data_IF_593273328393
#
_entry.id   IF_593273328393
#
_cell.length_a   1.000
_cell.length_b   1.000
_cell.length_c   1.000
_cell.angle_alpha   90.00
_cell.angle_beta   90.00
_cell.angle_gamma   90.00
#
_symmetry.space_group_name_H-M   'P 1'
#
loop_
_entity.id
_entity.type
_entity.pdbx_description
1 polymer ?
#
# COMPACT_ATOMS: atom_id res chain seq x y z
N UNK A 1 -25.54 2.05 30.57
CA UNK A 1 -25.76 3.08 29.16
C UNK A 1 -25.29 2.04 28.10
N UNK A 2 -26.42 1.88 27.40
CA UNK A 2 -26.78 1.07 25.90
C UNK A 2 -26.03 1.53 24.55
N UNK A 3 -25.55 1.00 24.22
CA UNK A 3 -24.48 0.76 23.11
C UNK A 3 -25.65 1.97 22.36
N UNK A 4 -25.45 2.25 21.20
CA UNK A 4 -26.04 3.02 20.34
C UNK A 4 -26.38 1.45 19.33
N UNK A 5 -27.95 1.29 18.74
CA UNK A 5 -27.82 0.70 17.25
C UNK A 5 -27.51 1.85 16.54
N UNK A 6 -26.50 1.13 15.78
CA UNK A 6 -26.46 2.05 14.01
C UNK A 6 -27.79 1.61 13.22
N UNK A 7 -28.73 2.01 13.18
CA UNK A 7 -29.97 1.94 12.30
C UNK A 7 -29.78 2.92 11.11
N UNK A 8 -28.76 2.88 10.46
CA UNK A 8 -29.13 3.65 8.83
C UNK A 8 -28.14 3.92 7.79
N UNK A 9 -28.29 2.46 7.27
CA UNK A 9 -27.41 2.59 5.95
C UNK A 9 -27.51 3.31 4.99
N UNK A 10 -27.18 4.99 4.97
CA UNK A 10 -27.10 5.85 3.52
C UNK A 10 -26.14 5.21 3.16
N UNK A 11 -26.60 4.72 1.11
CA UNK A 11 -25.95 4.29 0.75
C UNK A 11 -25.31 5.91 -0.13
N UNK A 12 -24.18 6.30 -0.37
CA UNK A 12 -23.49 6.78 -1.02
C UNK A 12 -23.50 6.48 -2.79
N UNK A 13 -24.30 7.53 -2.96
CA UNK A 13 -24.55 7.24 -4.50
C UNK A 13 -23.39 7.91 -6.16
N UNK A 14 -22.51 7.34 -5.64
CA UNK A 14 -20.76 7.27 -6.11
C UNK A 14 -20.98 6.79 -7.31
N UNK A 15 -20.84 7.25 -8.46
CA UNK A 15 -20.87 6.80 -9.91
C UNK A 15 -19.29 6.34 -10.58
N UNK A 16 -19.15 5.69 -11.55
CA UNK A 16 -17.82 5.13 -11.66
C UNK A 16 -17.36 6.17 -12.87
N UNK A 17 -18.16 7.11 -13.46
CA UNK A 17 -17.63 8.15 -14.28
C UNK A 17 -16.97 9.20 -13.43
N UNK A 18 -17.21 9.46 -12.29
CA UNK A 18 -16.35 10.56 -11.41
C UNK A 18 -15.20 10.28 -10.55
N UNK A 19 -15.03 8.77 -11.21
CA UNK A 19 -13.21 7.84 -10.43
C UNK A 19 -12.79 7.77 -11.20
N UNK A 20 -13.64 7.27 -12.83
CA UNK A 20 -12.65 7.25 -13.81
C UNK A 20 -11.53 7.60 -14.63
N UNK A 21 -10.53 6.98 -14.49
CA UNK A 21 -9.31 7.91 -15.47
C UNK A 21 -9.61 8.40 -17.11
N UNK A 22 -10.00 9.41 -17.81
CA UNK A 22 -10.66 9.85 -18.73
C UNK A 22 -9.50 10.11 -19.72
N UNK A 23 -8.13 10.77 -19.55
CA UNK A 23 -7.10 10.12 -20.11
C UNK A 23 -6.57 8.47 -20.87
N UNK A 24 -7.55 8.19 -21.89
CA UNK A 24 -7.43 6.73 -22.20
C UNK A 24 -5.88 6.69 -23.25
N UNK A 25 -5.13 6.24 -22.86
CA UNK A 25 -4.23 5.31 -24.01
C UNK A 25 -4.54 4.19 -24.60
N UNK A 26 -4.52 3.80 -25.77
CA UNK A 26 -5.21 2.93 -26.54
C UNK A 26 -4.20 2.77 -27.94
N UNK A 27 -4.59 1.27 -28.23
CA UNK A 27 -4.08 0.76 -29.65
C UNK A 27 -4.65 0.23 -30.31
N UNK A 28 -3.94 0.06 -31.89
CA UNK A 28 -4.98 -0.49 -32.28
C UNK A 28 -4.31 -1.77 -32.56
N UNK A 29 -5.52 -2.99 -33.07
CA UNK A 29 -5.25 -4.43 -33.21
C UNK A 29 -4.13 -4.46 -34.02
N UNK A 30 -3.76 -3.84 -34.82
CA UNK A 30 -2.38 -3.58 -35.68
C UNK A 30 -1.24 -3.67 -35.02
N UNK A 31 -1.11 -2.64 -33.92
CA UNK A 31 0.28 -2.28 -33.38
C UNK A 31 0.52 -3.62 -32.87
N UNK A 32 2.52 -3.24 -33.34
CA UNK A 32 3.33 -4.60 -32.72
C UNK A 32 3.58 -4.73 -31.69
N UNK A 33 3.68 -5.79 -30.79
CA UNK A 33 4.18 -6.21 -29.62
C UNK A 33 5.75 -5.58 -29.17
N UNK A 34 6.63 -5.09 -29.93
CA UNK A 34 8.07 -4.27 -29.47
C UNK A 34 7.01 -2.49 -29.30
N UNK A 35 6.11 -2.16 -29.97
CA UNK A 35 5.57 -0.52 -29.89
C UNK A 35 4.96 -0.54 -28.34
N UNK A 36 4.02 -1.93 -28.35
CA UNK A 36 3.16 -2.13 -27.06
C UNK A 36 3.82 -2.11 -25.81
N UNK A 37 5.08 -3.14 -25.91
CA UNK A 37 5.79 -2.73 -24.79
C UNK A 37 6.92 -1.51 -24.64
N UNK A 38 7.01 -1.29 -25.20
CA UNK A 38 7.83 0.70 -25.22
C UNK A 38 6.81 1.41 -25.11
N UNK A 39 5.28 1.49 -25.07
CA UNK A 39 4.21 2.15 -24.51
C UNK A 39 3.73 2.15 -23.05
N UNK A 40 3.59 0.80 -22.86
CA UNK A 40 3.63 0.08 -21.88
C UNK A 40 4.74 0.73 -20.87
N UNK A 41 6.28 0.38 -20.89
CA UNK A 41 7.30 1.03 -20.64
C UNK A 41 7.37 2.46 -19.93
N UNK A 42 6.95 3.13 -21.19
CA UNK A 42 7.25 5.01 -21.25
C UNK A 42 5.85 5.42 -20.44
N UNK A 43 4.66 4.90 -20.35
CA UNK A 43 3.47 5.12 -19.88
C UNK A 43 3.40 4.51 -18.22
N UNK A 44 4.22 3.74 -18.07
CA UNK A 44 4.11 3.09 -16.85
C UNK A 44 2.52 2.38 -16.28
N UNK A 45 2.20 1.51 -17.74
CA UNK A 45 0.65 0.92 -17.65
C UNK A 45 1.07 -0.65 -18.13
N UNK A 46 0.28 -1.35 -17.03
CA UNK A 46 0.15 -3.22 -17.31
C UNK A 46 -0.57 -3.26 -18.25
N UNK A 47 -1.56 -2.58 -18.64
CA UNK A 47 -2.58 -3.10 -20.10
C UNK A 47 -3.16 -1.85 -20.64
N UNK A 48 -3.51 -2.13 -21.78
CA UNK A 48 -4.26 -0.86 -23.02
C UNK A 48 -5.75 -1.83 -23.48
N UNK A 49 -6.41 -0.64 -23.78
CA UNK A 49 -7.65 -1.20 -24.21
C UNK A 49 -7.15 -1.10 -25.71
N UNK A 50 -7.74 -2.23 -26.93
CA UNK A 50 -7.35 -2.12 -27.83
C UNK A 50 -8.79 -1.87 -28.93
N UNK A 51 -8.63 -0.81 -29.79
CA UNK A 51 -9.88 0.09 -30.57
C UNK A 51 -9.38 -0.26 -31.50
N UNK A 52 -10.68 -0.30 -32.78
CA UNK A 52 -10.80 0.04 -33.88
C UNK A 52 -10.53 1.17 -34.82
N UNK A 53 -10.72 1.19 -35.84
CA UNK A 53 -10.07 2.71 -36.90
C UNK A 53 -11.03 3.62 -36.69
N UNK A 54 -12.27 3.43 -35.80
CA UNK A 54 -13.90 4.30 -35.61
C UNK A 54 -13.51 4.24 -33.83
N UNK A 55 -13.10 4.07 -33.10
CA UNK A 55 -12.59 4.10 -32.07
C UNK A 55 -12.88 3.48 -30.98
N UNK A 56 -13.89 1.92 -31.41
CA UNK A 56 -14.40 1.34 -30.92
C UNK A 56 -13.74 0.37 -30.08
N UNK A 57 -14.02 -0.45 -28.49
CA UNK A 57 -13.03 -0.79 -28.13
C UNK A 57 -13.43 -2.54 -28.35
N UNK A 58 -12.28 -3.29 -29.18
CA UNK A 58 -12.53 -4.70 -29.62
C UNK A 58 -11.70 -5.33 -28.99
N UNK A 59 -10.85 -5.16 -27.95
CA UNK A 59 -9.87 -5.78 -26.46
C UNK A 59 -9.44 -5.01 -25.89
N UNK A 60 -8.77 -5.80 -25.04
CA UNK A 60 -7.53 -5.65 -24.26
C UNK A 60 -6.54 -6.04 -24.13
N UNK A 61 -5.30 -5.78 -24.27
CA UNK A 61 -3.68 -6.44 -24.19
C UNK A 61 -3.28 -5.97 -22.75
N UNK A 62 -2.96 -7.02 -21.86
CA UNK A 62 -1.55 -6.34 -20.93
C UNK A 62 -0.52 -7.17 -20.55
N UNK A 63 0.17 -6.61 -19.48
CA UNK A 63 1.93 -6.85 -19.67
C UNK A 63 1.63 -8.71 -19.78
N UNK A 64 0.96 -9.56 -19.16
CA UNK A 64 1.10 -11.10 -19.21
C UNK A 64 1.11 -11.50 -20.35
N UNK A 65 -0.64 -10.84 -20.97
CA UNK A 65 -0.20 -11.29 -22.53
C UNK A 65 1.19 -10.93 -23.50
N UNK A 66 1.77 -9.87 -23.23
CA UNK A 66 2.83 -9.18 -23.58
C UNK A 66 3.70 -10.28 -23.32
N UNK A 67 4.46 -10.80 -22.28
CA UNK A 67 5.20 -11.65 -21.66
C UNK A 67 4.97 -13.11 -22.14
N UNK A 68 4.16 -13.91 -21.89
CA UNK A 68 3.36 -14.77 -22.78
C UNK A 68 3.71 -14.96 -24.25
N UNK A 69 3.27 -13.86 -24.87
CA UNK A 69 4.03 -13.91 -26.76
C UNK A 69 5.20 -13.67 -26.69
N UNK A 70 5.79 -13.29 -26.29
CA UNK A 70 7.74 -13.15 -25.84
C UNK A 70 8.60 -14.59 -25.78
N UNK A 71 7.93 -15.28 -24.50
CA UNK A 71 7.87 -16.22 -24.10
C UNK A 71 7.80 -17.78 -25.72
N UNK A 72 7.01 -16.89 -26.41
CA UNK A 72 6.44 -18.28 -27.56
C UNK A 72 7.07 -17.57 -28.72
N UNK A 73 8.06 -16.38 -28.48
CA UNK A 73 9.09 -15.96 -29.49
C UNK A 73 8.19 -15.40 -30.73
N UNK A 74 7.00 -14.62 -30.07
CA UNK A 74 6.25 -13.52 -31.10
C UNK A 74 6.61 -12.60 -30.99
N UNK A 75 8.10 -11.86 -31.00
CA UNK A 75 8.32 -10.78 -30.94
C UNK A 75 7.58 -9.70 -31.88
N UNK A 76 7.87 -9.54 -32.84
CA UNK A 76 7.16 -9.16 -33.96
C UNK A 76 5.90 -9.20 -34.14
N UNK A 77 5.12 -9.88 -33.53
CA UNK A 77 3.56 -10.12 -33.14
C UNK A 77 2.60 -9.13 -33.62
N UNK A 78 1.34 -9.12 -33.97
CA UNK A 78 0.92 -8.11 -33.55
C UNK A 78 -0.09 -7.98 -32.45
N UNK A 79 -0.93 -7.06 -31.98
CA UNK A 79 -1.81 -7.19 -31.01
C UNK A 79 -2.76 -8.43 -31.10
N UNK A 80 -3.23 -7.87 -32.33
CA UNK A 80 -4.55 -8.86 -32.57
C UNK A 80 -4.90 -10.26 -32.14
N UNK A 81 -3.49 -10.99 -32.11
CA UNK A 81 -3.34 -11.97 -31.87
C UNK A 81 -3.01 -12.59 -30.72
N UNK A 82 -2.64 -11.82 -30.12
CA UNK A 82 -2.51 -12.21 -28.16
C UNK A 82 -3.77 -10.92 -27.46
N UNK A 83 -4.64 -10.36 -27.42
CA UNK A 83 -5.82 -9.29 -26.78
C UNK A 83 -6.00 -10.47 -26.27
N UNK A 84 -7.50 -10.32 -25.07
CA UNK A 84 -8.05 -10.93 -25.22
C UNK A 84 -9.32 -9.84 -25.98
N UNK A 85 -10.68 -10.63 -26.12
CA UNK A 85 -11.76 -9.74 -26.72
C UNK A 85 -12.71 -10.14 -26.25
N UNK A 86 -12.94 -11.24 -25.22
CA UNK A 86 -13.67 -10.88 -23.86
C UNK A 86 -13.66 -10.21 -22.97
N UNK A 87 -13.66 -8.84 -22.72
CA UNK A 87 -13.73 -7.11 -22.27
C UNK A 87 -14.63 -7.64 -21.30
N UNK A 88 -14.27 -7.37 -19.78
CA UNK A 88 -15.19 -6.89 -19.14
C UNK A 88 -15.28 -5.29 -19.03
N UNK A 89 -16.46 -5.18 -18.70
CA UNK A 89 -16.95 -3.55 -18.91
C UNK A 89 -17.87 -2.85 -18.19
N UNK A 90 -17.79 -1.85 -17.41
CA UNK A 90 -18.44 -0.95 -16.89
C UNK A 90 -19.35 -0.05 -17.40
N UNK A 91 -20.19 0.72 -17.11
CA UNK A 91 -20.82 2.29 -17.65
C UNK A 91 -20.25 3.06 -17.03
N UNK A 92 -20.29 4.14 -17.43
CA UNK A 92 -20.11 5.34 -16.41
C UNK A 92 -20.91 5.83 -15.29
N UNK A 93 -22.07 5.63 -15.80
CA UNK A 93 -23.46 5.59 -15.24
C UNK A 93 -23.39 4.84 -13.70
N UNK A 94 -22.50 3.66 -14.05
CA UNK A 94 -23.26 2.45 -13.02
C UNK A 94 -22.54 3.02 -11.48
N UNK A 95 -23.18 2.24 -10.67
CA UNK A 95 -22.62 2.35 -9.10
C UNK A 95 -21.23 1.65 -8.98
N UNK A 96 -20.37 2.69 -8.09
CA UNK A 96 -18.75 2.04 -8.14
C UNK A 96 -19.05 0.63 -7.30
N UNK A 97 -19.93 0.65 -6.79
CA UNK A 97 -19.54 -1.05 -6.35
C UNK A 97 -19.93 -2.08 -7.20
N UNK A 98 -20.76 -2.07 -8.14
CA UNK A 98 -20.46 -2.96 -9.58
C UNK A 98 -19.01 -2.82 -10.06
N UNK A 99 -18.35 -1.72 -9.82
CA UNK A 99 -17.10 -2.10 -10.68
C UNK A 99 -16.73 -2.64 -9.68
N UNK A 100 -16.54 -2.41 -8.27
CA UNK A 100 -15.94 -3.31 -7.17
C UNK A 100 -16.29 -4.43 -7.07
N UNK A 101 -17.48 -5.02 -7.24
CA UNK A 101 -17.55 -6.86 -7.50
C UNK A 101 -17.19 -6.87 -8.60
N UNK A 102 -17.26 -6.42 -10.34
CA UNK A 102 -16.70 -7.07 -11.27
C UNK A 102 -15.17 -6.93 -10.72
N UNK A 103 -13.95 -6.30 -10.22
CA UNK A 103 -12.95 -6.76 -10.16
C UNK A 103 -12.72 -7.63 -9.07
N UNK A 104 -13.57 -8.12 -8.42
CA UNK A 104 -13.68 -8.95 -7.13
C UNK A 104 -13.80 -10.36 -7.59
N UNK A 105 -14.74 -10.48 -8.49
CA UNK A 105 -15.12 -11.79 -9.41
C UNK A 105 -14.30 -12.44 -10.61
N UNK A 106 -13.57 -11.15 -11.20
CA UNK A 106 -12.75 -11.72 -11.93
C UNK A 106 -11.42 -11.48 -12.19
N UNK A 107 -11.04 -10.73 -11.24
CA UNK A 107 -9.31 -10.63 -10.87
C UNK A 107 -8.41 -9.80 -11.94
N UNK A 108 -9.55 -9.29 -12.66
CA UNK A 108 -8.42 -8.18 -13.65
C UNK A 108 -8.23 -7.01 -13.11
N UNK A 109 -6.92 -6.50 -13.89
CA UNK A 109 -6.47 -5.36 -12.95
C UNK A 109 -6.91 -4.03 -13.49
N UNK A 110 -7.61 -3.75 -14.37
CA UNK A 110 -8.47 -2.87 -15.12
C UNK A 110 -9.37 -3.02 -16.16
N UNK A 111 -10.63 -2.27 -16.11
CA UNK A 111 -11.77 -2.55 -16.65
C UNK A 111 -12.22 -1.18 -17.38
N UNK A 112 -11.98 -1.12 -18.70
CA UNK A 112 -12.52 -0.17 -19.57
C UNK A 112 -14.00 0.10 -19.66
N UNK A 113 -14.28 1.51 -19.41
CA UNK A 113 -15.55 1.97 -18.91
C UNK A 113 -16.07 2.50 -20.23
N UNK A 114 -17.42 2.39 -20.56
CA UNK A 114 -18.27 2.88 -21.87
C UNK A 114 -19.50 4.01 -21.21
N UNK A 115 -19.93 4.63 -22.73
CA UNK A 115 -20.68 5.58 -22.14
C UNK A 115 -22.28 4.56 -22.77
N UNK A 116 -23.49 5.42 -22.58
CA UNK A 116 -24.40 5.03 -22.85
C UNK A 116 -24.50 4.35 -24.28
N UNK A 117 -24.06 4.87 -24.81
CA UNK A 117 -23.82 4.54 -26.36
C UNK A 117 -22.87 3.63 -26.65
N UNK A 118 -22.45 3.39 -26.13
CA UNK A 118 -21.52 1.76 -26.10
C UNK A 118 -20.00 2.59 -26.42
N UNK A 119 -19.58 3.69 -26.40
CA UNK A 119 -18.48 4.09 -26.54
C UNK A 119 -16.85 4.27 -25.37
N UNK A 120 -16.03 3.57 -25.98
CA UNK A 120 -14.78 4.16 -24.32
C UNK A 120 -14.56 5.41 -24.29
N UNK A 121 -14.73 5.57 -23.00
CA UNK A 121 -15.27 7.07 -22.43
C UNK A 121 -14.28 7.25 -21.41
N UNK A 122 -13.63 5.87 -20.84
CA UNK A 122 -12.80 5.96 -19.32
C UNK A 122 -12.00 4.93 -19.14
N UNK A 123 -11.16 4.61 -18.41
CA UNK A 123 -10.29 3.53 -18.10
C UNK A 123 -10.49 3.39 -16.60
N UNK A 124 -10.85 2.51 -15.83
CA UNK A 124 -10.88 2.06 -13.93
C UNK A 124 -9.92 1.42 -13.53
N UNK A 125 -9.40 1.90 -12.64
CA UNK A 125 -8.71 0.34 -11.85
C UNK A 125 -9.10 0.50 -10.50
N UNK A 126 -8.51 -0.72 -9.44
CA UNK A 126 -8.56 -0.29 -8.22
C UNK A 126 -8.42 0.53 -7.42
N UNK A 127 -7.50 1.62 -8.04
CA UNK A 127 -6.86 3.14 -7.72
C UNK A 127 -7.58 3.94 -7.69
N UNK A 128 -8.17 4.19 -8.80
CA UNK A 128 -9.01 5.09 -9.28
C UNK A 128 -10.56 5.48 -8.28
N UNK A 129 -10.39 4.00 -8.01
CA UNK A 129 -11.94 4.05 -6.96
C UNK A 129 -11.10 4.34 -5.66
N UNK A 130 -10.23 3.66 -5.50
CA UNK A 130 -10.00 4.41 -3.75
C UNK A 130 -9.60 5.79 -3.47
N UNK A 131 -9.16 6.50 -4.79
CA UNK A 131 -8.44 7.80 -4.60
C UNK A 131 -9.78 8.75 -4.71
N UNK A 132 -11.01 8.29 -5.78
CA UNK A 132 -11.69 9.21 -5.68
C UNK A 132 -12.83 8.70 -4.56
N UNK A 133 -12.48 7.80 -4.01
CA UNK A 133 -13.70 8.10 -2.83
C UNK A 133 -13.23 8.70 -1.70
N UNK A 134 -11.39 8.71 -1.49
CA UNK A 134 -10.59 9.77 -0.33
C UNK A 134 -11.16 11.23 -0.97
N UNK A 135 -10.78 11.29 -2.25
CA UNK A 135 -10.78 12.80 -1.96
C UNK A 135 -12.25 13.53 -2.34
N UNK A 136 -13.50 12.73 -1.87
CA UNK A 136 -14.88 13.19 -1.30
C UNK A 136 -14.75 13.00 -0.03
N UNK A 137 -13.87 12.42 0.97
CA UNK A 137 -14.43 12.53 1.87
C UNK A 137 -13.75 13.59 2.81
N UNK A 138 -13.12 14.39 2.07
CA UNK A 138 -12.19 15.75 2.02
C UNK A 138 -13.53 17.00 1.91
N UNK A 139 -13.83 16.72 1.32
CA UNK A 139 -15.23 17.88 0.95
C UNK A 139 -16.10 18.39 1.69
N UNK A 140 -16.16 17.46 2.24
CA UNK A 140 -17.93 17.39 3.93
C UNK A 140 -17.05 17.39 5.10
N UNK A 141 -16.87 18.44 5.97
CA UNK A 141 -16.47 18.48 7.31
C UNK A 141 -17.02 17.73 8.32
N UNK A 142 -16.74 16.74 8.43
CA UNK A 142 -17.06 16.19 9.91
C UNK A 142 -17.31 14.55 10.00
N UNK A 143 -17.38 13.45 8.96
CA UNK A 143 -17.34 12.08 9.02
C UNK A 143 -16.16 11.20 8.61
N UNK A 144 -15.18 11.84 8.89
CA UNK A 144 -14.06 11.00 8.57
C UNK A 144 -13.96 9.73 9.14
N UNK A 145 -14.24 8.99 10.03
CA UNK A 145 -13.99 7.76 10.45
C UNK A 145 -15.08 7.03 10.04
N UNK A 146 -16.27 7.18 9.54
CA UNK A 146 -17.20 6.03 9.00
C UNK A 146 -17.32 5.94 7.49
N UNK A 147 -16.54 6.71 7.01
CA UNK A 147 -16.08 6.89 5.01
C UNK A 147 -15.13 6.22 5.58
N UNK A 148 -13.86 6.32 6.16
CA UNK A 148 -12.60 5.53 5.60
C UNK A 148 -12.79 3.97 6.21
N UNK A 149 -13.62 3.81 7.37
CA UNK A 149 -14.05 2.33 7.85
C UNK A 149 -15.03 1.60 6.69
N UNK A 150 -16.20 2.48 5.73
CA UNK A 150 -16.79 1.77 4.82
C UNK A 150 -15.95 1.75 3.66
N UNK A 151 -14.97 2.43 2.69
CA UNK A 151 -14.07 2.45 2.40
C UNK A 151 -12.97 1.16 2.14
N UNK A 152 -12.64 0.94 3.42
CA UNK A 152 -11.56 0.01 3.71
C UNK A 152 -12.66 -1.43 4.07
N UNK A 153 -13.42 -1.31 3.51
CA UNK A 153 -14.61 -2.55 3.89
C UNK A 153 -14.74 -2.81 2.33
N UNK A 154 -14.99 -2.19 1.64
CA UNK A 154 -15.20 -2.40 -0.11
C UNK A 154 -14.15 -2.79 -0.90
N UNK A 155 -12.79 -2.65 -0.39
CA UNK A 155 -11.35 -2.72 -1.01
C UNK A 155 -10.83 -3.80 -0.41
N UNK A 156 -11.18 -4.53 0.86
CA UNK A 156 -10.27 -5.42 1.27
C UNK A 156 -9.94 -6.36 0.56
N UNK A 157 -10.42 -6.57 -0.66
CA UNK A 157 -9.89 -7.97 -1.67
C UNK A 157 -9.36 -7.47 -3.08
N UNK A 158 -9.23 -5.80 -3.22
CA UNK A 158 -8.76 -5.76 -4.45
C UNK A 158 -8.24 -4.61 -4.81
N UNK A 159 -6.39 -5.01 -4.55
CA UNK A 159 -5.27 -3.93 -4.40
C UNK A 159 -4.46 -3.14 -5.64
N UNK A 160 -4.28 -2.23 -5.49
CA UNK A 160 -4.11 -1.18 -6.57
C UNK A 160 -2.82 -0.42 -6.10
N UNK A 161 -2.29 0.09 -7.66
CA UNK A 161 -0.82 0.77 -7.98
C UNK A 161 -1.44 1.90 -7.87
N UNK A 162 -0.79 2.88 -7.17
CA UNK A 162 0.21 3.24 -5.92
C UNK A 162 -0.88 3.27 -4.39
N UNK A 163 -1.27 2.09 -3.87
CA UNK A 163 -1.99 1.90 -2.81
C UNK A 163 -0.83 2.27 -1.58
N UNK A 164 -0.89 3.36 -0.79
CA UNK A 164 0.10 3.76 0.23
C UNK A 164 -0.97 2.19 1.47
N UNK A 165 -0.76 1.16 1.63
CA UNK A 165 -1.04 0.44 2.54
C UNK A 165 -0.72 0.71 4.18
N UNK A 166 -1.79 1.21 4.65
CA UNK A 166 -1.34 2.35 6.39
C UNK A 166 -1.86 0.77 6.98
N UNK A 167 -1.27 0.25 7.96
CA UNK A 167 -1.71 -0.82 8.80
C UNK A 167 -1.74 0.16 10.40
N UNK A 168 -2.16 0.21 11.27
CA UNK A 168 -2.09 0.73 12.59
C UNK A 168 -2.24 -0.64 13.86
N UNK A 169 -1.38 -0.22 14.69
CA UNK A 169 -1.75 -1.79 15.34
C UNK A 169 -1.36 -0.59 17.00
N UNK A 170 -2.19 -1.30 18.10
CA UNK A 170 -2.58 -0.60 19.35
C UNK A 170 -1.06 -1.85 20.12
N UNK A 171 -0.52 -1.23 21.10
CA UNK A 171 0.36 -1.90 21.75
C UNK A 171 -0.02 -1.58 23.58
N UNK A 172 -0.33 -2.97 24.04
CA UNK A 172 -0.59 -2.65 25.57
C UNK A 172 0.92 -2.71 26.27
N UNK A 173 0.45 -2.09 27.33
CA UNK A 173 1.74 -2.29 28.29
C UNK A 173 1.87 -3.33 29.12
N UNK A 174 3.21 -3.93 29.19
CA UNK A 174 3.17 -5.09 29.52
C UNK A 174 2.52 -6.92 28.69
N UNK A 175 2.09 -6.46 28.17
CA UNK A 175 1.41 -7.06 27.07
C UNK A 175 2.90 -8.37 26.22
N UNK A 176 3.43 -8.93 26.90
CA UNK A 176 4.76 -9.94 26.32
C UNK A 176 4.25 -10.90 25.80
N UNK A 177 2.52 -11.61 25.94
CA UNK A 177 2.54 -12.69 25.89
C UNK A 177 1.75 -12.71 24.00
N UNK A 178 1.52 -11.35 23.58
CA UNK A 178 1.60 -10.86 22.49
C UNK A 178 2.45 -10.39 21.83
N UNK A 179 3.59 -9.57 21.89
CA UNK A 179 4.59 -9.51 21.77
C UNK A 179 5.50 -9.98 20.24
N UNK A 180 4.96 -8.93 19.41
CA UNK A 180 5.44 -9.15 17.56
C UNK A 180 4.97 -9.70 17.08
N UNK A 181 3.71 -9.43 17.46
CA UNK A 181 2.28 -9.82 16.60
C UNK A 181 2.34 -8.43 15.42
N UNK A 182 2.62 -7.30 15.89
CA UNK A 182 2.67 -6.21 15.31
C UNK A 182 3.68 -6.69 13.92
N UNK A 183 5.15 -6.87 14.45
CA UNK A 183 6.00 -7.61 13.32
C UNK A 183 5.95 -8.39 12.82
N UNK A 184 4.94 -9.33 13.04
CA UNK A 184 4.53 -10.65 12.62
C UNK A 184 3.53 -10.52 11.40
N UNK A 185 2.61 -9.47 11.35
CA UNK A 185 1.39 -8.78 10.70
C UNK A 185 1.98 -8.01 9.63
N UNK A 186 3.16 -7.30 9.68
CA UNK A 186 3.96 -6.54 8.87
C UNK A 186 5.43 -7.37 7.96
N UNK A 187 5.40 -7.85 8.62
CA UNK A 187 6.47 -9.77 7.64
C UNK A 187 5.37 -9.88 6.73
N UNK A 188 4.53 -10.69 7.31
CA UNK A 188 3.22 -11.18 6.26
C UNK A 188 2.65 -10.14 5.35
N UNK A 189 2.49 -9.19 5.76
CA UNK A 189 2.33 -8.01 4.65
C UNK A 189 2.55 -7.67 3.44
N UNK A 190 4.56 -7.38 4.01
CA UNK A 190 5.71 -7.45 2.84
C UNK A 190 5.63 -8.31 1.79
N UNK A 191 5.57 -9.75 2.76
CA UNK A 191 5.42 -11.54 1.82
C UNK A 191 4.49 -10.99 0.77
N UNK A 192 3.63 -10.82 1.06
CA UNK A 192 2.37 -10.91 0.09
C UNK A 192 2.44 -9.68 -0.57
N UNK A 193 3.10 -8.31 -0.44
CA UNK A 193 3.06 -7.38 -1.61
C UNK A 193 4.51 -7.81 -2.42
N UNK A 194 4.95 -9.02 -2.47
CA UNK A 194 6.67 -9.23 -3.36
C UNK A 194 7.49 -8.60 -2.59
N UNK A 195 7.95 -8.02 -1.92
CA UNK A 195 9.14 -7.71 -0.76
C UNK A 195 9.99 -9.07 -1.02
N UNK A 196 11.11 -8.25 -1.28
CA UNK A 196 12.69 -8.95 -1.58
C UNK A 196 12.66 -9.82 -0.12
N UNK A 197 12.85 -10.94 0.55
CA UNK A 197 13.17 -11.47 1.09
C UNK A 197 13.91 -11.06 2.59
N UNK A 198 15.36 -10.90 2.15
CA UNK A 198 16.16 -9.94 2.87
C UNK A 198 15.81 -8.54 3.32
N UNK A 199 14.93 -7.83 2.46
CA UNK A 199 13.88 -6.49 2.87
C UNK A 199 13.13 -7.11 4.07
N UNK A 200 12.32 -7.95 3.44
CA UNK A 200 11.41 -8.41 4.80
C UNK A 200 12.17 -8.82 6.31
N UNK A 201 13.11 -9.80 5.93
CA UNK A 201 13.67 -10.02 7.21
C UNK A 201 14.00 -8.76 7.99
N UNK A 202 14.98 -7.53 7.12
CA UNK A 202 15.34 -6.82 7.96
C UNK A 202 14.18 -5.85 8.80
N UNK A 203 13.16 -5.47 7.90
CA UNK A 203 11.31 -4.85 8.27
C UNK A 203 11.07 -5.54 9.71
N UNK A 204 11.22 -7.14 9.86
CA UNK A 204 10.46 -7.70 10.73
C UNK A 204 11.80 -7.42 12.22
N UNK A 205 12.93 -8.17 11.75
CA UNK A 205 13.42 -7.44 12.94
C UNK A 205 13.87 -6.20 13.65
N UNK A 206 13.49 -4.74 12.44
CA UNK A 206 13.58 -3.71 13.11
C UNK A 206 12.20 -3.42 14.04
N UNK A 207 11.07 -3.73 13.75
CA UNK A 207 9.78 -3.99 14.08
C UNK A 207 9.75 -4.94 14.92
N UNK A 208 9.86 -5.73 15.24
CA UNK A 208 10.31 -6.40 16.61
C UNK A 208 10.83 -5.88 17.77
N UNK A 209 11.98 -5.37 17.31
CA UNK A 209 13.04 -4.56 18.39
C UNK A 209 11.81 -3.61 18.79
N UNK A 210 11.24 -2.44 18.09
CA UNK A 210 10.88 -1.19 18.39
C UNK A 210 9.20 -1.59 19.18
N UNK A 211 8.28 -2.80 18.73
CA UNK A 211 7.35 -3.30 19.46
C UNK A 211 7.79 -3.52 20.86
N UNK A 212 9.06 -4.29 21.47
CA UNK A 212 9.49 -4.75 22.10
C UNK A 212 9.63 -3.40 23.48
N UNK A 213 10.11 -2.33 22.61
CA UNK A 213 10.48 -1.09 23.59
C UNK A 213 9.38 -0.40 23.73
N UNK A 214 7.80 -0.46 22.82
CA UNK A 214 7.01 -0.10 23.58
C UNK A 214 6.13 -1.07 24.20
N UNK A 215 6.14 -2.15 24.41
CA UNK A 215 5.64 -2.66 25.72
C UNK A 215 6.43 -2.55 26.96
N UNK A 216 7.56 -2.28 26.93
CA UNK A 216 8.59 -2.78 28.26
C UNK A 216 8.48 -0.72 28.32
N UNK A 217 8.44 0.33 27.92
CA UNK A 217 8.60 1.36 28.62
C UNK A 217 7.14 2.21 28.38
N UNK A 218 6.04 1.99 27.47
CA UNK A 218 4.89 2.63 27.66
C UNK A 218 4.26 2.68 29.06
N UNK A 219 3.61 4.10 29.13
CA UNK A 219 2.72 3.49 30.88
C UNK A 219 1.11 3.72 30.24
N UNK A 220 0.50 4.44 29.20
CA UNK A 220 -0.46 3.48 28.77
C UNK A 220 -0.92 2.59 27.68
N UNK A 221 0.48 2.64 27.12
CA UNK A 221 0.13 1.99 25.79
C UNK A 221 0.67 2.86 24.19
N UNK A 222 1.39 2.50 23.35
CA UNK A 222 1.80 2.27 22.01
C UNK A 222 0.78 2.60 21.05
N UNK A 223 1.28 3.22 19.98
CA UNK A 223 0.82 2.89 18.44
C UNK A 223 2.09 2.23 18.18
N UNK A 224 1.84 1.93 16.62
CA UNK A 224 2.55 1.35 15.83
C UNK A 224 2.16 1.60 14.46
N UNK A 225 2.03 2.62 13.87
CA UNK A 225 1.87 2.72 11.97
C UNK A 225 2.90 2.37 11.30
N UNK A 226 2.42 1.37 10.24
CA UNK A 226 3.41 1.47 9.29
C UNK A 226 2.73 1.36 7.96
N UNK A 227 3.55 2.17 6.85
CA UNK A 227 3.06 2.98 5.82
C UNK A 227 4.18 1.86 4.89
N UNK A 228 3.32 1.41 3.57
CA UNK A 228 3.71 0.88 2.67
C UNK A 228 3.29 0.98 1.14
N UNK A 229 4.59 1.90 0.54
CA UNK A 229 4.06 2.34 -0.43
C UNK A 229 5.34 1.27 -1.32
N UNK A 230 4.85 1.37 -2.84
CA UNK A 230 5.74 0.91 -3.76
C UNK A 230 7.06 0.99 -3.55
N UNK A 231 8.20 2.04 -3.11
CA UNK A 231 9.40 2.48 -3.09
C UNK A 231 10.09 2.15 -1.51
N UNK A 232 8.93 2.42 -0.05
CA UNK A 232 9.51 1.90 1.21
C UNK A 232 7.93 1.80 1.92
N UNK A 233 8.81 1.34 2.96
CA UNK A 233 7.91 0.51 4.09
C UNK A 233 8.73 2.19 5.02
N UNK A 234 7.66 2.77 5.45
CA UNK A 234 7.71 4.03 6.65
C UNK A 234 6.96 3.15 8.23
N UNK A 235 7.80 2.89 9.07
CA UNK A 235 7.23 2.89 10.45
C UNK A 235 7.24 4.08 11.38
N UNK A 236 6.25 3.74 12.12
CA UNK A 236 6.30 5.23 13.05
C UNK A 236 5.63 4.21 14.40
N UNK A 237 6.69 4.72 15.66
CA UNK A 237 6.49 3.89 17.22
C UNK A 237 6.39 5.39 17.73
N UNK A 238 5.22 5.13 18.90
CA UNK A 238 5.25 6.07 19.73
C UNK A 238 4.97 5.31 20.93
N UNK A 239 4.87 6.02 21.76
CA UNK A 239 4.36 6.28 22.84
C UNK A 239 4.63 7.02 24.23
N UNK A 240 3.80 6.78 25.11
CA UNK A 240 3.64 7.73 26.53
C UNK A 240 4.43 7.99 27.61
N UNK A 241 5.92 6.95 27.58
CA UNK A 241 6.03 6.66 28.55
C UNK A 241 6.96 7.32 29.28
N UNK A 242 8.46 7.10 29.91
CA UNK A 242 9.26 8.00 30.62
C UNK A 242 10.28 8.58 29.67
N UNK A 243 10.07 8.52 28.47
CA UNK A 243 11.25 9.09 27.57
C UNK A 243 12.44 8.47 27.62
N UNK A 244 13.82 8.89 27.15
CA UNK A 244 15.21 8.54 27.02
C UNK A 244 15.72 10.14 27.53
N UNK A 245 16.67 10.01 28.45
CA UNK A 245 17.33 10.99 29.38
C UNK A 245 18.27 11.59 28.33
N UNK A 246 19.10 10.35 28.43
CA UNK A 246 20.53 10.90 26.98
C UNK A 246 20.47 9.54 25.51
N UNK A 247 19.61 10.24 24.41
CA UNK A 247 19.48 9.42 23.55
C UNK A 247 20.87 9.28 22.97
N UNK A 248 22.04 9.84 23.12
CA UNK A 248 23.37 9.52 22.63
C UNK A 248 23.50 7.84 22.77
N UNK A 249 23.68 8.16 24.46
CA UNK A 249 23.92 6.90 24.89
C UNK A 249 23.02 5.79 24.52
N UNK A 250 22.09 5.58 24.65
CA UNK A 250 20.83 4.89 24.21
C UNK A 250 20.97 4.58 22.79
N UNK A 251 21.86 5.20 21.93
CA UNK A 251 21.87 4.45 20.50
C UNK A 251 23.41 4.34 20.41
N UNK A 252 24.60 4.98 20.97
CA UNK A 252 25.60 4.54 20.86
C UNK A 252 26.04 3.36 21.50
N UNK A 253 26.16 3.36 23.21
CA UNK A 253 27.07 2.35 23.95
C UNK A 253 26.16 1.27 24.31
N UNK A 254 27.37 0.04 24.02
CA UNK A 254 26.14 -1.18 24.54
C UNK A 254 26.28 -1.56 25.60
N UNK A 255 24.80 -2.36 26.11
CA UNK A 255 24.21 -2.52 27.15
C UNK A 255 23.58 -1.38 27.67
N UNK A 256 23.90 -0.35 27.54
CA UNK A 256 22.92 1.06 28.11
C UNK A 256 21.58 0.62 27.95
N UNK A 257 21.12 0.71 28.79
CA UNK A 257 18.86 0.74 28.85
C UNK A 257 18.56 0.72 29.79
N UNK A 258 17.52 1.78 29.69
CA UNK A 258 16.38 2.42 30.85
C UNK A 258 15.39 1.34 31.40
N UNK A 259 15.53 -0.39 30.67
CA UNK A 259 14.74 -0.75 31.04
C UNK A 259 14.90 -1.54 33.03
N UNK A 260 13.76 -1.72 33.60
CA UNK A 260 13.79 -2.39 34.73
C UNK A 260 14.13 -3.37 35.04
N UNK A 261 14.26 -3.54 36.62
CA UNK A 261 15.70 -4.96 36.72
C UNK A 261 14.87 -6.05 36.39
N UNK A 262 13.23 -6.15 36.50
CA UNK A 262 12.21 -7.11 36.52
C UNK A 262 12.19 -7.55 35.19
N UNK A 263 12.28 -6.46 33.88
CA UNK A 263 12.06 -7.00 33.01
C UNK A 263 13.53 -7.37 31.89
N UNK A 264 14.39 -7.03 32.47
CA UNK A 264 16.31 -7.68 32.10
C UNK A 264 16.25 -9.07 32.68
N UNK A 265 15.52 -9.87 33.75
CA UNK A 265 15.04 -11.01 34.15
C UNK A 265 14.52 -11.75 33.53
N UNK A 266 13.48 -11.14 32.97
CA UNK A 266 12.95 -11.91 32.29
C UNK A 266 13.64 -11.95 30.63
N UNK A 267 14.55 -11.34 30.68
CA UNK A 267 15.56 -11.34 29.39
C UNK A 267 15.36 -10.71 27.67
N UNK A 268 15.12 -9.29 28.47
CA UNK A 268 14.34 -8.75 27.52
C UNK A 268 15.36 -7.34 27.94
N UNK A 269 15.50 -6.10 27.11
CA UNK A 269 15.92 -4.78 27.15
C UNK A 269 17.22 -4.62 27.83
N UNK A 270 18.27 -5.59 26.95
CA UNK A 270 19.48 -6.04 27.39
C UNK A 270 20.45 -4.60 26.90
N UNK A 271 19.55 -3.09 26.42
CA UNK A 271 20.35 -2.09 25.49
C UNK A 271 20.89 -2.74 24.24
N UNK A 272 20.21 -3.44 23.47
CA UNK A 272 20.80 -3.57 21.95
C UNK A 272 19.85 -3.33 21.06
N UNK A 273 18.07 -2.84 21.67
CA UNK A 273 17.41 -2.92 20.26
C UNK A 273 17.54 -1.80 19.57
N UNK A 274 18.03 -0.39 19.93
CA UNK A 274 17.82 0.72 19.26
C UNK A 274 19.20 0.82 18.28
N UNK A 275 20.36 -0.30 18.27
CA UNK A 275 21.20 -0.60 17.68
C UNK A 275 20.61 -1.27 16.41
N UNK A 276 19.87 -2.55 16.65
CA UNK A 276 19.46 -3.40 16.23
C UNK A 276 18.47 -2.87 14.54
N UNK A 277 17.97 -2.13 15.41
CA UNK A 277 16.88 -1.31 14.45
C UNK A 277 18.05 -0.47 13.36
N UNK A 278 18.89 0.42 14.06
CA UNK A 278 19.83 1.66 13.22
C UNK A 278 20.70 0.46 11.77
N UNK A 279 20.40 -0.61 12.85
CA UNK A 279 21.27 -1.78 11.45
C UNK A 279 20.45 -2.22 10.30
N UNK A 280 19.05 -2.40 10.32
CA UNK A 280 18.28 -2.97 9.80
C UNK A 280 18.03 -1.71 8.78
N UNK A 281 17.68 -0.62 9.57
CA UNK A 281 17.17 0.02 8.91
C UNK A 281 18.02 1.25 7.97
N UNK A 282 17.02 1.67 6.90
CA UNK A 282 17.87 2.41 5.87
C UNK A 282 17.94 3.90 6.19
N UNK A 283 17.44 4.71 7.11
CA UNK A 283 16.97 5.66 7.55
C UNK A 283 16.08 5.43 8.75
N UNK A 284 16.67 6.17 9.74
CA UNK A 284 16.28 6.12 11.71
C UNK A 284 16.20 7.78 12.36
N UNK A 285 15.55 7.98 12.56
CA UNK A 285 15.15 9.15 13.45
C UNK A 285 14.46 9.12 15.14
N UNK A 286 14.98 9.57 16.00
CA UNK A 286 14.16 9.22 17.41
C UNK A 286 14.02 10.42 18.43
N UNK A 287 12.95 11.17 18.53
CA UNK A 287 12.43 12.40 19.02
C UNK A 287 11.86 11.66 20.62
N UNK A 288 12.67 11.93 21.57
CA UNK A 288 12.24 11.74 23.05
C UNK A 288 12.69 12.99 23.44
N UNK A 289 11.05 12.85 25.45
CA UNK A 289 11.42 14.01 25.93
C UNK A 289 11.21 13.65 27.28
N UNK A 290 11.81 13.38 28.43
CA UNK A 290 11.69 12.84 29.32
C UNK A 290 10.07 13.20 30.43
N UNK A 291 9.20 12.24 30.81
CA UNK A 291 7.92 12.28 30.93
C UNK A 291 6.71 12.71 30.16
N UNK A 292 7.60 12.62 28.69
CA UNK A 292 6.50 13.06 27.84
C UNK A 292 6.31 11.35 26.75
N UNK A 293 7.59 10.90 26.38
CA UNK A 293 7.44 9.81 25.48
C UNK A 293 8.61 9.71 24.39
N UNK A 294 8.18 8.86 23.91
CA UNK A 294 8.93 8.60 22.92
C UNK A 294 8.64 8.37 21.61
N UNK A 295 8.83 9.24 20.39
CA UNK A 295 8.54 8.81 19.11
C UNK A 295 9.90 8.31 17.84
N UNK A 296 9.76 6.91 17.48
CA UNK A 296 10.59 6.78 16.76
C UNK A 296 9.91 6.45 15.33
N UNK A 297 11.04 6.65 14.18
CA UNK A 297 10.62 6.51 12.92
C UNK A 297 11.81 5.90 12.30
N UNK A 298 11.21 5.01 11.34
CA UNK A 298 11.97 4.01 10.87
C UNK A 298 11.64 4.07 8.95
N UNK A 299 12.67 4.63 8.08
CA UNK A 299 12.28 3.43 6.77
C UNK A 299 13.40 3.11 6.59
N UNK A 300 12.53 1.29 5.58
CA UNK A 300 13.52 0.60 4.82
C UNK A 300 12.81 0.92 3.52
N UNK A 301 14.02 0.97 2.52
CA UNK A 301 13.59 1.11 0.97
C UNK A 301 13.35 -0.36 0.56
N UNK A 302 12.34 -0.42 -0.67
CA UNK A 302 11.96 -1.77 -1.05
C UNK A 302 12.58 -1.77 -2.10
N UNK A 303 13.03 -1.14 -3.01
CA UNK A 303 13.78 -1.12 -4.22
C UNK A 303 14.78 -0.27 -3.98
N UNK A 304 16.31 -0.46 -4.63
CA UNK A 304 17.35 0.27 -4.65
C UNK A 304 16.88 1.78 -5.19
N UNK A 305 17.41 2.90 -4.93
CA UNK A 305 16.77 4.09 -5.80
C UNK A 305 17.27 4.00 -7.05
N UNK A 306 16.77 4.58 -7.53
CA UNK A 306 17.25 4.64 -9.23
C UNK A 306 18.13 6.45 -8.75
N UNK A 307 19.39 5.60 -9.65
CA UNK A 307 20.36 6.60 -9.62
C UNK A 307 19.70 8.20 -10.39
N UNK A 308 19.89 9.25 -9.51
CA UNK A 308 20.01 10.51 -10.08
C UNK A 308 20.44 10.50 -11.53
N UNK A 309 19.66 10.37 -12.80
CA UNK A 309 20.59 10.85 -13.74
C UNK A 309 21.10 12.17 -13.59
N UNK A 310 22.70 12.40 -13.49
CA UNK A 310 23.04 13.36 -13.47
C UNK A 310 22.59 14.32 -14.26
N UNK A 311 22.60 15.33 -13.94
CA UNK A 311 22.01 16.86 -15.06
C UNK A 311 23.46 17.23 -14.73
N UNK A 312 24.29 16.96 -15.56
CA UNK A 312 25.04 17.29 -16.55
C UNK A 312 24.44 18.97 -16.86
N UNK A 313 25.43 20.02 -15.92
CA UNK A 313 25.40 21.36 -16.64
C UNK A 313 26.41 21.92 -15.65
#
# INVERSE_FOLDING_TARGET
>A
MTTPEITHVQKLDFRVGQVMTRQLITVKAATTLLELKELMRKRRISGVPVVNGTGDLIGIISLEDLLRAFEQGAVSGAVNDWMSRSVITVRDSDPVETAAQKFAQTGVGRIPVLNAEGRLVGMLTKGDITRGLLAEVQADTQDEEIARYRASHIFRDVQSDHTTLILRYNVQRHDFTQGGQASSKIKRALTRLGADPQIVRRAAIAAYEAEMNLIIHTDHGGQITAQVDASQLSLIFEDDGPGIADLKRATEEMGYTTTPPEIKQMGFGGGMGLKNIRKCADQMKIDSEVGRGTRLEITILLHAPEASAARNT
#
